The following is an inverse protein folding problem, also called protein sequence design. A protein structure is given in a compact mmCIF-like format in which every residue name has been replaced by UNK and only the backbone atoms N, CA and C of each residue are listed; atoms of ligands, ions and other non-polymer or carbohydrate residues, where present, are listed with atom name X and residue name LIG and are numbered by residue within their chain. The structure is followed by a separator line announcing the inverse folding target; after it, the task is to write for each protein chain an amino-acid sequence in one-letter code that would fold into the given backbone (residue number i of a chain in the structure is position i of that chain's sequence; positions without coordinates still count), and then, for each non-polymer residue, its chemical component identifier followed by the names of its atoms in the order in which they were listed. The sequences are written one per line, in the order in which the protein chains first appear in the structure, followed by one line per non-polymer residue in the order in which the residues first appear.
data_IF_690708001651
#
_entry.id   IF_690708001651
#
_cell.length_a   1.000
_cell.length_b   1.000
_cell.length_c   1.000
_cell.angle_alpha   90.00
_cell.angle_beta   90.00
_cell.angle_gamma   90.00
#
_symmetry.space_group_name_H-M   'P 1'
#
loop_
_entity.id
_entity.type
_entity.pdbx_description
1 polymer ?
#
# COMPACT_ATOMS: atom_id res chain seq x y z
N UNK A 1 -13.42 -11.92 13.20
CA UNK A 1 -13.46 -12.09 11.77
C UNK A 1 -12.39 -12.38 11.29
N UNK A 2 -12.32 -13.35 10.22
CA UNK A 2 -12.13 -14.09 9.27
C UNK A 2 -10.53 -13.29 8.64
N UNK A 3 -9.16 -12.99 8.96
CA UNK A 3 -8.11 -11.98 8.14
C UNK A 3 -8.22 -12.39 6.91
N UNK A 4 -8.94 -13.40 6.61
CA UNK A 4 -9.13 -13.46 4.78
C UNK A 4 -10.17 -12.11 4.59
N UNK A 5 -11.14 -12.75 4.80
CA UNK A 5 -12.10 -11.88 4.37
C UNK A 5 -11.66 -10.30 5.22
N UNK A 6 -11.17 -10.42 5.84
CA UNK A 6 -10.82 -8.32 6.23
C UNK A 6 -9.93 -8.22 5.13
N UNK A 7 -8.88 -9.02 4.59
CA UNK A 7 -7.88 -8.76 3.65
C UNK A 7 -8.56 -8.49 2.53
N UNK A 8 -9.84 -9.26 2.12
CA UNK A 8 -9.87 -9.30 0.70
C UNK A 8 -11.28 -8.16 0.75
N UNK A 9 -11.90 -7.50 1.52
CA UNK A 9 -12.64 -6.12 1.74
C UNK A 9 -11.63 -5.01 1.91
N UNK A 10 -10.57 -5.06 2.46
CA UNK A 10 -9.96 -4.11 2.43
C UNK A 10 -9.12 -3.90 1.26
N UNK A 11 -8.84 -4.89 0.02
CA UNK A 11 -8.11 -4.97 -1.11
C UNK A 11 -9.51 -4.61 -2.23
N UNK A 12 -10.71 -4.81 -1.59
CA UNK A 12 -12.02 -4.02 -2.57
C UNK A 12 -11.63 -2.34 -2.50
N UNK A 13 -11.50 -2.03 -1.00
CA UNK A 13 -11.33 -1.09 -0.07
C UNK A 13 -10.51 -0.27 -0.92
N UNK A 14 -8.81 -0.44 -1.03
CA UNK A 14 -7.78 0.22 -2.15
C UNK A 14 -8.01 0.05 -3.03
N UNK A 15 -8.70 -0.53 -4.12
CA UNK A 15 -8.93 -0.66 -5.08
C UNK A 15 -10.15 0.59 -5.47
N UNK A 16 -11.25 0.99 -5.01
CA UNK A 16 -12.32 1.45 -4.89
C UNK A 16 -11.59 3.09 -4.66
N UNK A 17 -10.78 2.92 -3.70
CA UNK A 17 -10.43 4.43 -3.19
C UNK A 17 -9.22 4.60 -4.08
N UNK A 18 -8.35 4.25 -4.90
CA UNK A 18 -7.22 4.13 -5.82
C UNK A 18 -7.97 4.65 -7.41
N UNK A 19 -9.70 4.22 -6.97
CA UNK A 19 -9.73 4.55 -8.37
C UNK A 19 -11.06 6.06 -8.31
N UNK A 20 -11.34 6.29 -7.24
CA UNK A 20 -11.88 7.55 -6.26
C UNK A 20 -10.37 8.89 -6.89
N UNK A 21 -9.48 8.46 -5.91
CA UNK A 21 -8.29 9.61 -6.02
C UNK A 21 -7.74 9.82 -8.17
N UNK A 22 -7.92 8.44 -8.41
CA UNK A 22 -7.44 8.34 -10.03
C UNK A 22 -8.15 9.74 -10.84
N UNK A 23 -9.72 10.07 -10.36
CA UNK A 23 -10.46 11.44 -11.05
C UNK A 23 -10.11 12.44 -10.53
N UNK A 24 -9.54 12.76 -8.72
CA UNK A 24 -9.31 13.68 -8.46
C UNK A 24 -7.86 13.66 -9.17
N UNK A 25 -6.74 12.95 -8.80
CA UNK A 25 -5.66 13.51 -9.85
C UNK A 25 -5.62 14.01 -11.55
N UNK A 26 -6.81 13.13 -12.05
CA UNK A 26 -6.80 13.26 -13.06
C UNK A 26 -7.65 15.14 -13.87
N UNK A 27 -8.73 15.60 -12.64
CA UNK A 27 -9.37 16.95 -12.40
C UNK A 27 -8.54 17.99 -12.20
N UNK A 28 -7.10 17.59 -11.57
CA UNK A 28 -5.76 18.62 -11.07
C UNK A 28 -5.46 18.92 -12.21
N UNK A 29 -5.07 17.67 -13.16
CA UNK A 29 -3.96 17.69 -14.20
C UNK A 29 -4.65 18.63 -15.05
N UNK A 30 -6.04 18.68 -15.55
CA UNK A 30 -6.99 19.34 -16.77
C UNK A 30 -6.79 20.78 -16.27
N UNK A 31 -7.44 20.82 -14.75
CA UNK A 31 -7.22 22.18 -14.24
C UNK A 31 -5.29 23.15 -14.29
N UNK A 32 -4.59 22.49 -14.05
CA UNK A 32 -3.17 22.84 -14.03
C UNK A 32 -2.37 22.20 -15.81
N UNK A 33 -3.02 21.97 -16.39
CA UNK A 33 -2.91 21.77 -17.82
C UNK A 33 -1.87 22.96 -18.09
N UNK A 34 -0.71 22.55 -18.34
CA UNK A 34 -0.15 23.78 -18.95
C UNK A 34 0.88 24.42 -18.09
N UNK A 35 0.93 23.88 -16.79
CA UNK A 35 2.09 24.11 -15.75
C UNK A 35 2.94 23.45 -15.35
N UNK A 36 4.40 23.69 -15.43
CA UNK A 36 5.69 22.33 -15.13
C UNK A 36 5.50 22.42 -13.50
N UNK A 37 4.74 20.75 -13.09
CA UNK A 37 4.37 20.51 -12.05
C UNK A 37 5.80 20.26 -11.64
N UNK A 38 6.75 20.87 -10.40
CA UNK A 38 7.63 20.69 -9.93
C UNK A 38 7.43 19.22 -9.22
N UNK A 39 8.57 18.53 -8.73
CA UNK A 39 8.97 17.78 -8.14
C UNK A 39 8.03 17.64 -6.63
N UNK A 40 7.99 18.70 -5.98
CA UNK A 40 7.47 19.08 -4.74
C UNK A 40 5.81 19.04 -5.11
N UNK A 41 5.18 19.60 -5.88
CA UNK A 41 3.35 19.16 -6.06
C UNK A 41 3.49 17.86 -6.32
N UNK A 42 4.07 16.98 -7.29
CA UNK A 42 3.50 16.09 -7.03
C UNK A 42 4.08 14.74 -6.10
N UNK A 43 4.61 14.93 -4.82
CA UNK A 43 5.09 14.46 -3.60
C UNK A 43 4.26 15.05 -2.63
N UNK A 44 3.51 15.97 -2.63
CA UNK A 44 2.61 16.60 -2.09
C UNK A 44 1.04 16.13 -2.00
N UNK A 45 1.18 16.34 -3.38
CA UNK A 45 -0.31 15.18 -3.91
C UNK A 45 0.02 13.72 -3.33
N UNK A 46 0.27 13.22 -3.37
CA UNK A 46 1.07 12.04 -2.81
C UNK A 46 1.23 12.00 -1.52
N UNK A 47 1.47 12.87 -0.51
CA UNK A 47 1.46 12.95 0.61
C UNK A 47 -0.14 12.81 1.07
N UNK A 48 -1.09 13.73 0.79
CA UNK A 48 -1.99 13.84 1.27
C UNK A 48 -2.96 12.38 0.58
N UNK A 49 -2.76 12.07 -0.41
CA UNK A 49 -3.40 10.47 -1.07
C UNK A 49 -3.21 9.70 0.55
N UNK A 50 -1.84 9.20 0.84
CA UNK A 50 -1.86 8.24 1.61
C UNK A 50 -2.27 9.39 3.02
N UNK A 51 -2.54 10.40 3.37
CA UNK A 51 -2.46 10.17 4.86
C UNK A 51 -4.32 9.97 4.47
N UNK A 52 -5.14 10.41 3.59
CA UNK A 52 -6.38 10.50 3.56
C UNK A 52 -6.57 9.34 3.56
N UNK A 53 -5.76 8.01 2.44
CA UNK A 53 -5.91 6.45 2.81
C UNK A 53 -5.86 6.01 4.12
N UNK A 54 -5.25 6.25 4.94
CA UNK A 54 -5.18 6.13 6.25
C UNK A 54 -5.97 6.30 7.20
N UNK A 55 -7.12 7.25 6.92
CA UNK A 55 -7.80 8.20 7.64
C UNK A 55 -9.36 7.11 7.62
N UNK A 56 -9.27 6.94 6.15
CA UNK A 56 -10.53 6.80 5.54
C UNK A 56 -10.56 5.06 6.39
N UNK A 57 -9.23 4.15 5.99
CA UNK A 57 -9.18 3.22 6.40
C UNK A 57 -9.26 2.77 8.35
N UNK A 58 -8.70 3.61 8.90
CA UNK A 58 -8.62 4.18 10.13
C UNK A 58 -10.42 3.84 10.54
N UNK A 59 -11.40 4.57 9.81
CA UNK A 59 -12.83 5.14 9.80
C UNK A 59 -13.43 3.73 9.34
N UNK A 60 -13.42 3.31 8.32
CA UNK A 60 -13.91 2.00 8.46
C UNK A 60 -13.62 0.85 9.63
N UNK A 61 -12.56 0.87 10.38
CA UNK A 61 -11.91 0.27 11.42
C UNK A 61 -12.64 0.33 12.29
N UNK A 62 -13.08 1.33 12.68
CA UNK A 62 -13.59 1.75 14.27
C UNK A 62 -15.06 2.58 13.83
N UNK A 63 -15.54 2.47 12.56
CA UNK A 63 -16.78 3.36 12.73
C UNK A 63 -18.12 2.15 12.89
N UNK A 64 -19.42 2.72 13.92
CA UNK A 64 -20.30 2.54 14.76
C UNK A 64 -21.35 1.66 13.90
N UNK A 65 -21.03 1.40 12.20
CA UNK A 65 -22.26 1.25 11.71
C UNK A 65 -22.46 -0.16 11.42
N UNK A 66 -24.11 -0.77 11.75
CA UNK A 66 -24.75 -1.58 11.99
C UNK A 66 -24.32 -3.20 10.95
N UNK A 67 -24.33 -2.50 9.59
CA UNK A 67 -24.52 -3.39 8.52
C UNK A 67 -23.10 -4.15 8.20
N UNK A 68 -21.61 -3.54 8.40
CA UNK A 68 -20.51 -4.04 8.10
C UNK A 68 -20.14 -4.33 9.56
N UNK A 69 -19.59 -5.33 10.12
CA UNK A 69 -18.90 -6.10 11.07
C UNK A 69 -17.75 -5.79 10.82
N UNK A 70 -17.22 -5.08 11.33
CA UNK A 70 -15.20 -4.14 11.80
C UNK A 70 -15.51 -4.23 13.26
N UNK A 71 -15.00 -5.27 14.01
CA UNK A 71 -15.51 -5.07 15.14
C UNK A 71 -13.59 -4.46 15.82
N UNK A 72 -14.44 -3.33 16.72
CA UNK A 72 -14.00 -2.58 17.30
C UNK A 72 -11.93 -3.55 18.01
N UNK A 73 -11.77 -5.23 17.77
CA UNK A 73 -10.73 -5.69 18.15
C UNK A 73 -10.04 -5.37 16.55
N UNK A 74 -10.29 -5.10 16.00
CA UNK A 74 -9.95 -5.69 14.13
C UNK A 74 -8.33 -4.60 14.31
N UNK A 75 -7.89 -3.32 14.46
CA UNK A 75 -6.87 -2.50 14.45
C UNK A 75 -5.72 -3.11 13.96
N UNK A 76 -5.39 -4.34 14.63
CA UNK A 76 -4.17 -4.91 14.45
C UNK A 76 -3.95 -5.45 13.08
N UNK A 77 -4.98 -6.25 13.18
CA UNK A 77 -4.63 -6.70 11.38
C UNK A 77 -4.80 -5.79 10.23
N UNK A 78 -5.95 -4.77 10.59
CA UNK A 78 -5.95 -3.40 9.40
C UNK A 78 -4.55 -2.84 9.13
N UNK A 79 -3.94 -2.66 10.39
CA UNK A 79 -2.39 -2.08 10.27
C UNK A 79 -1.38 -2.79 9.33
N UNK A 80 -1.56 -4.68 10.13
CA UNK A 80 -0.85 -5.19 9.34
C UNK A 80 -1.26 -5.03 7.66
N UNK A 81 -2.13 -5.50 7.46
CA UNK A 81 -2.70 -5.02 6.15
C UNK A 81 -1.98 -4.26 5.08
N UNK A 82 -2.96 -3.01 5.77
CA UNK A 82 -2.34 -1.87 5.34
C UNK A 82 -0.71 -1.43 5.12
N UNK A 83 0.30 -2.00 5.93
CA UNK A 83 1.57 -2.51 5.66
C UNK A 83 1.83 -2.94 4.72
N UNK A 84 1.26 -3.98 4.15
CA UNK A 84 1.39 -5.06 3.13
C UNK A 84 0.82 -4.43 1.85
N UNK A 85 -0.06 -3.62 1.84
CA UNK A 85 -0.59 -2.64 0.68
C UNK A 85 0.58 -1.32 0.60
N UNK A 86 1.45 -0.94 1.40
CA UNK A 86 1.80 0.59 1.49
C UNK A 86 3.73 -0.58 0.56
N UNK A 87 3.57 -1.89 1.23
CA UNK A 87 4.98 -2.63 0.72
C UNK A 87 5.02 -2.78 -0.75
N UNK A 88 3.55 -3.47 -1.21
CA UNK A 88 3.35 -3.98 -2.39
C UNK A 88 3.02 -2.96 -3.44
N UNK A 89 2.77 -1.27 -2.98
CA UNK A 89 2.69 -0.33 -4.17
C UNK A 89 4.27 0.57 -4.11
N UNK A 90 5.57 0.25 -3.04
CA UNK A 90 6.45 0.32 -3.23
C UNK A 90 7.32 -0.14 -3.98
N UNK A 91 7.67 -1.56 -3.85
CA UNK A 91 7.43 -3.09 -4.36
C UNK A 91 7.30 -2.92 -6.20
N UNK A 92 6.48 -2.15 -6.07
CA UNK A 92 5.63 -2.06 -8.00
C UNK A 92 6.11 -0.51 -8.46
N UNK A 93 6.20 0.46 -7.93
CA UNK A 93 6.70 1.91 -8.01
C UNK A 93 8.32 1.17 -8.48
N UNK A 94 9.20 0.52 -7.66
CA UNK A 94 10.33 0.29 -7.86
C UNK A 94 10.50 -0.60 -9.19
N UNK A 95 9.88 -1.61 -9.08
CA UNK A 95 9.84 -2.54 -10.37
C UNK A 95 9.57 -1.54 -11.70
N UNK A 96 8.64 -0.96 -11.65
CA UNK A 96 7.89 0.00 -13.28
C UNK A 96 9.13 0.23 -13.74
N UNK A 97 9.94 0.91 -13.10
CA UNK A 97 11.33 2.13 -13.69
C UNK A 97 12.65 1.03 -14.25
N UNK A 98 12.61 -0.36 -13.17
CA UNK A 98 13.49 -0.80 -13.33
C UNK A 98 13.18 -2.00 -15.26
N UNK A 99 11.55 -2.04 -15.08
CA UNK A 99 11.49 -2.45 -16.78
C UNK A 99 11.37 -1.65 -17.48
N UNK A 100 11.26 -0.27 -16.96
CA UNK A 100 11.18 0.72 -18.34
C UNK A 100 12.83 0.72 -18.75
N UNK A 101 13.49 1.06 -18.17
CA UNK A 101 15.18 0.75 -17.87
C UNK A 101 15.54 -0.29 -18.79
N UNK A 102 15.09 -1.53 -18.36
CA UNK A 102 15.64 -2.35 -19.39
C UNK A 102 15.14 -2.86 -20.52
N UNK A 103 13.89 -1.61 -21.04
CA UNK A 103 13.19 -1.90 -22.51
C UNK A 103 13.86 -0.48 -23.34
N UNK A 104 14.79 0.19 -23.11
CA UNK A 104 15.54 1.19 -23.23
C UNK A 104 14.52 2.30 -23.90
N UNK A 105 13.57 2.43 -23.29
CA UNK A 105 12.30 3.93 -22.92
C UNK A 105 12.69 4.55 -22.13
N UNK A 106 13.50 6.03 -21.74
CA UNK A 106 13.49 6.78 -21.45
C UNK A 106 12.35 6.46 -20.31
N UNK A 107 12.62 6.30 -18.88
CA UNK A 107 11.38 6.35 -17.83
C UNK A 107 10.90 7.51 -17.60
N UNK A 108 9.64 7.66 -18.05
CA UNK A 108 8.72 9.20 -17.56
C UNK A 108 9.21 10.02 -16.50
N UNK A 109 9.30 11.12 -16.78
CA UNK A 109 9.76 11.82 -15.56
C UNK A 109 9.44 11.98 -14.38
N UNK A 110 8.84 10.97 -13.68
CA UNK A 110 8.16 11.07 -12.92
C UNK A 110 9.59 9.76 -12.07
N UNK A 111 10.61 10.79 -11.42
CA UNK A 111 11.96 10.01 -10.74
C UNK A 111 11.40 9.76 -9.68
N UNK A 112 10.62 8.19 -9.54
CA UNK A 112 10.86 7.79 -8.71
C UNK A 112 11.43 7.73 -7.51
N UNK A 113 11.66 8.52 -5.97
CA UNK A 113 12.56 8.47 -5.45
C UNK A 113 12.40 7.66 -3.73
N UNK A 114 12.85 6.42 -3.72
CA UNK A 114 12.84 5.50 -2.44
C UNK A 114 12.97 6.16 -1.44
N UNK A 115 13.83 6.94 -0.89
CA UNK A 115 13.90 7.74 0.05
C UNK A 115 12.49 8.65 0.08
N UNK A 116 11.94 9.66 -0.16
CA UNK A 116 10.90 10.24 -0.55
C UNK A 116 9.71 8.83 -0.68
N UNK A 117 9.69 7.92 -1.04
CA UNK A 117 8.40 7.48 -1.04
C UNK A 117 8.49 6.80 0.59
N UNK A 118 9.54 6.25 1.62
CA UNK A 118 9.78 5.85 2.46
C UNK A 118 9.58 6.93 3.55
N UNK A 119 9.62 8.37 3.54
CA UNK A 119 9.17 9.39 4.10
C UNK A 119 7.65 9.41 4.35
N UNK A 120 7.11 9.07 3.02
CA UNK A 120 5.49 9.58 2.84
C UNK A 120 4.76 8.21 3.35
N UNK A 121 5.27 6.83 3.26
CA UNK A 121 4.77 5.70 4.09
C UNK A 121 5.09 5.99 5.50
N UNK A 122 6.26 6.15 6.06
CA UNK A 122 6.15 6.50 7.31
C UNK A 122 5.54 7.45 8.02
N UNK A 123 5.45 8.77 7.35
CA UNK A 123 4.42 9.60 7.58
C UNK A 123 3.03 9.24 8.05
N UNK A 124 2.49 8.48 6.89
CA UNK A 124 1.29 7.91 6.99
C UNK A 124 0.25 7.15 8.20
N UNK A 125 2.21 6.15 8.93
CA UNK A 125 2.07 5.45 9.48
C UNK A 125 2.10 5.80 11.35
N UNK A 126 2.79 6.88 10.76
CA UNK A 126 2.72 7.98 12.22
C UNK A 126 1.73 8.67 12.50
N UNK A 127 0.43 9.19 11.47
CA UNK A 127 -0.66 9.43 11.33
C UNK A 127 -1.72 8.43 11.67
N UNK A 128 -2.03 6.93 11.37
CA UNK A 128 -2.69 6.14 11.87
C UNK A 128 -2.17 5.74 13.32
N UNK A 129 -0.67 5.98 14.05
CA UNK A 129 -0.56 5.69 15.16
C UNK A 129 -1.31 7.17 16.12
N UNK A 130 -1.55 8.69 15.26
CA UNK A 130 -1.86 9.48 16.01
C UNK A 130 -3.41 9.20 16.49
N UNK A 131 -3.59 8.84 14.80
CA UNK A 131 -5.85 8.36 15.07
C UNK A 131 -5.59 7.34 16.02
N UNK A 132 -4.83 6.09 16.47
CA UNK A 132 -5.16 5.56 17.47
C UNK A 132 -5.33 5.79 18.61
N UNK A 133 -4.92 7.27 19.32
CA UNK A 133 -5.23 8.30 20.21
C UNK A 133 -6.30 9.39 20.13
N UNK A 134 -6.23 9.87 19.29
CA UNK A 134 -7.29 10.95 18.84
C UNK A 134 -8.11 10.14 17.69
N UNK A 135 -9.16 9.44 18.03
CA UNK A 135 -10.20 8.95 17.10
C UNK A 135 -11.13 9.63 16.44
N UNK A 136 -11.54 10.82 17.51
CA UNK A 136 -12.48 11.67 17.07
C UNK A 136 -11.90 12.76 15.48
N UNK A 137 -10.50 12.93 15.26
CA UNK A 137 -9.60 13.35 14.55
C UNK A 137 -9.74 12.18 12.86
N UNK A 138 -10.70 11.40 12.87
CA UNK A 138 -10.65 10.83 11.74
C UNK A 138 -12.39 10.61 11.77
N UNK A 139 -12.67 11.61 12.10
CA UNK A 139 -14.19 11.49 11.59
C UNK A 139 -14.63 13.05 11.23
N UNK A 140 -13.77 13.12 10.10
CA UNK A 140 -13.76 14.46 9.17
C UNK A 140 -14.97 14.16 8.19
N UNK A 141 -15.26 15.39 7.46
CA UNK A 141 -16.64 15.35 6.82
C UNK A 141 -16.00 14.90 5.27
N UNK A 142 -14.85 14.89 4.62
CA UNK A 142 -13.89 14.58 3.80
C UNK A 142 -13.77 12.70 3.67
N UNK A 143 -13.37 12.14 4.94
CA UNK A 143 -13.07 10.85 5.08
C UNK A 143 -14.74 9.94 5.39
N UNK A 144 -15.62 10.86 5.96
CA UNK A 144 -16.95 10.25 5.46
C UNK A 144 -17.69 9.97 3.98
N UNK A 145 -17.16 11.25 3.32
CA UNK A 145 -17.69 11.19 2.24
C UNK A 145 -16.92 10.02 1.55
N UNK A 146 -15.50 9.84 2.01
CA UNK A 146 -14.44 8.47 1.16
C UNK A 146 -15.18 7.37 1.38
N UNK A 147 -15.51 7.30 2.89
CA UNK A 147 -16.18 6.01 3.24
C UNK A 147 -17.53 5.65 2.50
N UNK A 148 -18.41 6.58 2.45
CA UNK A 148 -19.64 6.55 1.96
C UNK A 148 -19.82 6.46 0.49
N UNK A 149 -18.76 6.90 -0.28
CA UNK A 149 -18.62 6.70 -1.66
C UNK A 149 -17.61 5.64 -1.92
N UNK A 150 -16.80 4.56 -1.04
CA UNK A 150 -16.56 3.85 -1.51
C UNK A 150 -17.53 2.79 -0.79
N UNK A 151 -18.72 2.38 0.07
CA UNK A 151 -19.53 1.44 0.10
C UNK A 151 -20.25 1.65 -1.00
N UNK A 152 -20.90 2.88 -1.87
CA UNK A 152 -22.05 2.57 -2.70
C UNK A 152 -21.20 2.62 -4.02
N UNK A 153 -20.12 2.71 -4.55
CA UNK A 153 -19.45 1.95 -5.40
C UNK A 153 -18.74 0.56 -5.11
N UNK A 154 -18.95 -0.32 -4.03
CA UNK A 154 -19.04 -1.71 -3.53
C UNK A 154 -20.62 -2.48 -3.86
N UNK A 155 -21.29 -1.52 -3.66
CA UNK A 155 -22.56 -1.94 -3.51
C UNK A 155 -23.41 -2.04 -4.42
N UNK A 156 -23.06 -1.37 -5.70
CA UNK A 156 -23.16 -0.77 -7.22
C UNK A 156 -22.90 -2.57 -7.90
N UNK A 157 -24.09 -2.93 -8.63
CA UNK A 157 -24.00 -4.30 -8.95
C UNK A 157 -22.82 -4.55 -10.75
N UNK A 158 -22.93 -4.00 -11.62
CA UNK A 158 -21.54 -4.35 -12.21
C UNK A 158 -20.22 -3.52 -11.89
N UNK A 159 -20.61 -2.52 -11.04
CA UNK A 159 -18.97 -2.29 -10.50
C UNK A 159 -18.49 -2.66 -9.47
N UNK A 160 -19.08 -3.04 -8.53
CA UNK A 160 -19.07 -3.62 -7.49
C UNK A 160 -18.22 -5.04 -7.64
N UNK A 161 -18.67 -5.63 -8.60
CA UNK A 161 -18.08 -6.79 -9.13
C UNK A 161 -17.25 -6.56 -9.53
N UNK A 162 -16.21 -6.10 -10.44
CA UNK A 162 -15.04 -5.17 -10.77
C UNK A 162 -14.44 -5.12 -10.01
N UNK A 163 -14.60 -4.41 -8.93
CA UNK A 163 -13.75 -3.96 -7.38
C UNK A 163 -13.70 -5.55 -6.56
N UNK A 164 -14.68 -6.32 -6.73
CA UNK A 164 -14.14 -7.41 -5.98
C UNK A 164 -13.37 -8.69 -6.36
N UNK A 165 -13.24 -8.54 -7.85
CA UNK A 165 -11.76 -9.10 -8.54
C UNK A 165 -11.15 -8.34 -8.53
N UNK A 166 -10.56 -7.43 -8.40
CA UNK A 166 -9.44 -6.68 -8.21
C UNK A 166 -8.88 -7.03 -6.84
N UNK A 167 -10.28 -7.11 -5.69
CA UNK A 167 -10.16 -7.41 -3.99
C UNK A 167 -9.89 -8.78 -3.89
N UNK A 168 -9.89 -9.83 -4.79
CA UNK A 168 -9.73 -11.18 -4.98
C UNK A 168 -8.49 -11.31 -5.49
N UNK A 169 -7.59 -10.54 -6.62
CA UNK A 169 -6.28 -10.39 -6.86
C UNK A 169 -5.18 -9.81 -5.42
N UNK A 170 -5.90 -8.80 -4.69
CA UNK A 170 -4.91 -8.28 -4.14
C UNK A 170 -4.95 -9.00 -2.83
N UNK A 171 -6.07 -9.96 -2.48
CA UNK A 171 -5.79 -11.07 -1.40
C UNK A 171 -4.64 -12.01 -1.99
N UNK A 172 -4.80 -12.84 -2.85
CA UNK A 172 -3.67 -13.29 -3.64
C UNK A 172 -2.29 -13.22 -3.43
N UNK A 173 -1.75 -11.61 -3.73
CA UNK A 173 -1.45 -11.07 -3.76
C UNK A 173 -0.44 -11.10 -2.64
N UNK A 174 -1.35 -10.77 -1.27
CA UNK A 174 -0.59 -10.77 0.15
C UNK A 174 -0.46 -12.45 0.37
N UNK A 175 -1.23 -12.65 -0.10
CA UNK A 175 -0.67 -14.37 0.22
C UNK A 175 0.82 -14.74 -0.35
N UNK A 176 0.75 -14.76 -1.47
CA UNK A 176 1.97 -14.85 -1.75
C UNK A 176 3.14 -14.04 -1.31
N UNK A 177 2.93 -12.62 -1.24
CA UNK A 177 3.97 -11.84 -0.18
C UNK A 177 4.62 -12.59 0.97
N UNK A 178 3.16 -13.15 1.91
CA UNK A 178 3.27 -13.64 2.91
C UNK A 178 3.81 -15.46 2.82
N UNK A 179 3.66 -16.19 2.19
CA UNK A 179 4.87 -17.25 1.49
C UNK A 179 5.86 -17.22 1.83
N UNK A 180 6.38 -16.19 0.53
CA UNK A 180 7.67 -15.41 0.33
C UNK A 180 8.38 -14.87 1.85
N UNK A 181 7.56 -14.46 2.51
CA UNK A 181 8.33 -13.66 3.61
C UNK A 181 8.62 -14.86 4.41
N UNK A 182 7.84 -16.42 4.51
CA UNK A 182 7.87 -17.16 5.80
C UNK A 182 9.17 -18.07 5.14
N UNK A 183 9.20 -18.60 3.84
CA UNK A 183 10.14 -18.82 2.71
C UNK A 183 12.04 -18.34 3.14
N UNK A 184 11.81 -16.94 3.10
CA UNK A 184 12.86 -16.13 3.60
C UNK A 184 13.09 -16.47 5.07
N UNK A 185 12.54 -16.31 5.85
CA UNK A 185 12.49 -16.34 6.98
C UNK A 185 13.14 -17.81 7.60
N UNK A 186 12.43 -18.80 7.14
CA UNK A 186 13.14 -20.43 7.13
C UNK A 186 14.46 -20.30 6.32
N UNK A 187 14.62 -20.01 4.98
CA UNK A 187 15.81 -20.49 5.39
C UNK A 187 16.81 -19.66 5.47
N UNK A 188 16.76 -18.74 5.94
CA UNK A 188 18.09 -17.51 7.17
C UNK A 188 18.07 -18.77 8.50
N UNK A 189 17.06 -19.13 9.15
CA UNK A 189 17.31 -19.89 9.97
C UNK A 189 17.62 -21.43 9.76
N UNK A 190 17.41 -22.10 8.80
CA UNK A 190 18.25 -23.45 8.66
C UNK A 190 19.23 -23.24 8.00
N UNK A 191 20.22 -21.81 7.17
CA UNK A 191 21.48 -21.16 6.79
C UNK A 191 22.44 -20.69 7.95
N UNK A 192 21.54 -20.13 8.81
CA UNK A 192 22.57 -20.00 10.39
C UNK A 192 22.72 -21.63 10.87
N UNK A 193 22.24 -22.55 10.66
CA UNK A 193 22.30 -24.13 11.13
C UNK A 193 24.04 -24.51 10.58
N UNK A 194 24.20 -24.32 9.56
CA UNK A 194 25.27 -25.19 8.35
C UNK A 194 26.61 -24.38 8.57
N UNK A 195 26.63 -23.30 9.62
CA UNK A 195 27.96 -22.14 9.78
C UNK A 195 28.89 -22.66 10.67
N UNK A 196 29.14 -24.18 10.43
CA UNK A 196 30.58 -24.75 11.62
C UNK A 196 30.86 -25.79 10.71
N UNK A 197 31.60 -25.91 9.72
CA UNK A 197 32.56 -26.43 8.68
C UNK A 197 32.74 -25.97 7.64
N UNK A 198 33.87 -25.60 7.41
CA UNK A 198 35.03 -25.49 6.50
C UNK A 198 35.67 -23.72 6.48
N UNK A 199 36.81 -24.13 7.89
CA UNK A 199 38.48 -23.24 7.54
C UNK A 199 38.88 -24.63 6.56
N UNK A 200 39.70 -23.49 5.58
CA UNK A 200 40.62 -24.13 4.79
C UNK A 200 40.69 -23.43 3.79
N UNK A 201 41.32 -22.59 3.29
CA UNK A 201 42.67 -22.73 2.63
C UNK A 201 42.55 -23.32 1.11
N UNK A 202 42.56 -22.36 0.54
CA UNK A 202 43.59 -22.16 -0.85
C UNK A 202 42.88 -21.31 -2.03
N UNK A 203 44.03 -20.25 -2.09
CA UNK A 203 43.98 -19.82 -3.41
C UNK A 203 45.04 -18.37 -3.22
N UNK A 204 46.23 -18.55 -2.75
CA UNK A 204 47.21 -17.43 -3.43
C UNK A 204 47.31 -18.01 -4.34
N UNK A 205 47.37 -17.19 -5.09
CA UNK A 205 47.93 -17.74 -6.92
C UNK A 205 48.18 -15.99 -6.96
N UNK A 206 49.99 -15.80 -6.91
CA UNK A 206 50.78 -14.80 -7.05
C UNK A 206 50.59 -14.20 -8.20
N UNK A 207 50.83 -13.14 -8.65
CA UNK A 207 50.44 -12.73 -10.16
C UNK A 207 51.96 -12.21 -10.44
N UNK A 208 52.52 -12.68 -11.96
CA UNK A 208 53.64 -12.53 -12.26
C UNK A 208 53.29 -12.12 -13.81
#
# INVERSE_FOLDING_TARGET
MDILKLTFQLGVFFAIYSFIWFFIEFGFKIMTSGLVTGILHNYLIKAIKYLFLVNVIFLFATGENETTVIDKKSLIPVFFILLLYFLGKFQKNQNTNALFSRMGVQSPKVQFNARYEVILISLSFLAFGFLVFEPNVANNAIARWFKESIIDIESTAIIGFIFKVIGFFFLLNILTKTINSFQYIISKLTSVKSGHSQDQFDDFEEVE
#
